data_IF_135370077739
#
_entry.id   IF_135370077739
#
_cell.length_a   1.000
_cell.length_b   1.000
_cell.length_c   1.000
_cell.angle_alpha   90.00
_cell.angle_beta   90.00
_cell.angle_gamma   90.00
#
_symmetry.space_group_name_H-M   'P 1'
#
loop_
_entity.id
_entity.type
_entity.pdbx_description
1 polymer ?
#
# COMPACT_ATOMS: atom_id res chain seq x y z
N UNK A 1 24.51 -52.80 22.55
CA UNK A 1 23.43 -52.12 22.00
C UNK A 1 22.73 -53.72 21.93
N UNK A 2 22.09 -54.68 22.68
CA UNK A 2 21.72 -55.47 22.24
C UNK A 2 19.85 -55.36 21.74
N UNK A 3 19.86 -56.21 20.79
CA UNK A 3 18.26 -56.35 20.04
C UNK A 3 17.31 -57.15 21.44
N UNK A 4 16.23 -56.29 21.46
CA UNK A 4 15.36 -57.03 22.52
C UNK A 4 13.90 -57.05 22.04
N UNK A 5 14.15 -57.49 20.87
CA UNK A 5 12.72 -57.91 19.98
C UNK A 5 12.08 -56.91 18.65
N UNK A 6 11.60 -58.13 17.72
CA UNK A 6 10.89 -57.39 16.59
C UNK A 6 9.22 -57.59 16.80
N UNK A 7 8.60 -56.92 17.62
CA UNK A 7 7.65 -57.28 17.91
C UNK A 7 6.73 -55.71 17.50
N UNK A 8 5.58 -55.33 16.41
CA UNK A 8 4.99 -54.36 16.07
C UNK A 8 4.09 -53.99 17.22
N UNK A 9 4.01 -52.89 17.86
CA UNK A 9 3.00 -53.20 18.91
C UNK A 9 1.77 -52.26 18.40
N UNK A 10 0.73 -52.65 19.49
CA UNK A 10 -0.79 -51.79 18.58
C UNK A 10 -0.48 -50.59 19.90
N UNK A 11 -1.38 -49.66 19.80
CA UNK A 11 -1.87 -48.57 20.53
C UNK A 11 -2.06 -49.23 21.87
N UNK A 12 -1.38 -48.84 23.23
CA UNK A 12 -1.82 -49.22 24.58
C UNK A 12 -1.91 -51.00 24.64
N UNK A 13 -1.10 -51.33 23.83
CA UNK A 13 -0.69 -53.22 24.18
C UNK A 13 0.91 -52.52 24.98
N UNK A 14 0.73 -53.28 26.16
CA UNK A 14 1.70 -53.72 26.90
C UNK A 14 2.79 -55.15 26.39
N UNK A 15 4.03 -54.94 25.97
CA UNK A 15 4.56 -56.01 25.79
C UNK A 15 5.82 -55.97 26.51
N UNK A 16 5.94 -57.57 27.23
CA UNK A 16 6.92 -57.84 28.45
C UNK A 16 7.94 -58.37 27.73
N UNK A 17 8.78 -58.15 28.07
CA UNK A 17 10.51 -58.64 27.09
C UNK A 17 11.51 -59.17 28.21
N UNK A 18 10.65 -59.59 29.46
CA UNK A 18 11.40 -60.84 30.80
C UNK A 18 12.35 -59.66 31.50
N UNK A 19 12.35 -58.21 31.37
CA UNK A 19 13.30 -57.32 32.12
C UNK A 19 12.72 -56.05 32.58
N UNK A 20 11.14 -55.81 32.00
CA UNK A 20 10.85 -55.18 31.75
C UNK A 20 9.12 -54.98 31.06
N UNK A 21 8.51 -53.83 31.11
CA UNK A 21 6.94 -53.83 29.91
C UNK A 21 7.27 -52.45 29.44
N UNK A 22 7.39 -52.27 27.74
CA UNK A 22 6.88 -51.26 27.37
C UNK A 22 5.58 -51.14 26.55
N UNK A 23 5.05 -49.86 27.04
CA UNK A 23 3.92 -49.73 26.36
C UNK A 23 3.76 -48.33 25.08
N UNK A 24 3.26 -48.88 24.01
CA UNK A 24 3.74 -47.35 23.06
C UNK A 24 1.94 -46.66 23.93
N UNK A 25 2.07 -45.72 24.52
CA UNK A 25 1.11 -44.60 24.75
C UNK A 25 0.81 -43.90 23.35
N UNK A 26 1.43 -43.64 22.07
CA UNK A 26 0.90 -42.79 20.77
C UNK A 26 1.83 -41.60 20.84
N UNK A 27 1.59 -41.17 19.75
CA UNK A 27 2.28 -39.71 19.45
C UNK A 27 1.33 -38.77 19.47
N UNK A 28 1.81 -37.62 20.50
CA UNK A 28 1.56 -36.29 20.01
C UNK A 28 2.00 -35.43 18.40
N UNK A 29 1.11 -35.46 17.93
CA UNK A 29 1.23 -33.87 16.26
C UNK A 29 1.34 -32.87 17.07
N UNK A 30 2.85 -32.28 16.35
CA UNK A 30 2.75 -30.50 16.54
C UNK A 30 2.87 -30.52 15.06
N UNK A 31 2.83 -29.42 15.31
CA UNK A 31 3.37 -28.07 13.70
C UNK A 31 3.53 -27.01 14.48
N UNK A 32 4.63 -26.72 14.03
CA UNK A 32 5.13 -25.11 14.15
C UNK A 32 4.37 -23.81 13.29
N UNK A 33 4.19 -23.10 13.73
CA UNK A 33 3.11 -22.26 12.74
C UNK A 33 4.13 -20.99 13.31
N UNK A 34 4.61 -20.23 11.69
CA UNK A 34 5.38 -18.73 12.23
C UNK A 34 4.21 -18.54 11.88
N UNK A 35 3.91 -16.94 12.64
CA UNK A 35 3.39 -15.81 11.40
C UNK A 35 3.86 -14.69 11.85
N UNK A 36 4.45 -14.19 10.51
CA UNK A 36 5.16 -13.52 10.21
C UNK A 36 4.44 -12.07 10.11
N UNK A 37 4.19 -10.73 10.72
CA UNK A 37 3.40 -9.41 10.60
C UNK A 37 4.29 -9.14 10.02
N UNK A 38 4.47 -7.83 8.89
CA UNK A 38 5.25 -7.00 8.75
C UNK A 38 4.53 -5.67 8.26
N UNK A 39 4.10 -4.71 10.02
CA UNK A 39 3.84 -3.57 10.10
C UNK A 39 4.15 -2.44 8.84
N UNK A 40 5.34 -2.46 8.86
CA UNK A 40 5.63 -1.76 7.54
C UNK A 40 5.02 -1.36 6.16
N UNK A 41 4.34 -2.77 5.98
CA UNK A 41 3.66 -2.58 4.74
C UNK A 41 2.50 -1.81 4.05
N UNK A 42 2.11 -1.74 5.62
CA UNK A 42 0.57 -0.86 4.99
C UNK A 42 0.85 0.46 4.84
N UNK A 43 2.30 0.86 5.55
CA UNK A 43 2.97 2.46 5.56
C UNK A 43 3.84 3.11 4.35
N UNK A 44 4.54 1.76 3.74
CA UNK A 44 5.07 1.21 2.16
C UNK A 44 4.24 1.93 1.39
N UNK A 45 2.90 0.87 1.53
CA UNK A 45 2.02 1.13 0.40
C UNK A 45 1.49 2.50 0.43
N UNK A 46 0.78 3.12 1.69
CA UNK A 46 0.66 4.56 1.33
C UNK A 46 1.70 5.74 1.00
N UNK A 47 3.07 5.21 1.35
CA UNK A 47 4.18 6.27 1.02
C UNK A 47 3.88 6.21 -0.69
N UNK A 48 3.86 4.74 -1.24
CA UNK A 48 3.86 5.16 -2.51
C UNK A 48 2.92 5.49 -3.03
N UNK A 49 1.54 5.00 -2.81
CA UNK A 49 0.42 6.34 -3.48
C UNK A 49 0.77 7.84 -3.40
N UNK A 50 1.16 8.21 -2.12
CA UNK A 50 1.53 9.51 -2.28
C UNK A 50 2.62 9.88 -3.13
N UNK A 51 3.41 9.21 -3.15
CA UNK A 51 4.53 9.48 -3.96
C UNK A 51 3.92 9.75 -5.65
N UNK A 52 3.41 8.53 -5.92
CA UNK A 52 2.97 8.48 -7.32
C UNK A 52 1.85 9.82 -7.70
N UNK A 53 0.80 9.85 -6.37
CA UNK A 53 0.01 11.47 -6.43
C UNK A 53 0.55 12.43 -6.66
N UNK A 54 1.98 12.74 -5.96
CA UNK A 54 2.65 14.11 -6.04
C UNK A 54 3.58 14.10 -7.35
N UNK A 55 4.20 13.15 -7.92
CA UNK A 55 4.51 12.48 -9.29
C UNK A 55 3.36 13.09 -10.49
N UNK A 56 2.42 12.91 -9.99
CA UNK A 56 1.25 12.85 -11.33
C UNK A 56 1.19 14.27 -10.90
N UNK A 57 0.79 15.38 -9.77
CA UNK A 57 0.47 16.18 -9.58
C UNK A 57 1.62 17.24 -10.45
N UNK A 58 2.65 17.08 -9.95
CA UNK A 58 3.82 17.44 -10.64
C UNK A 58 3.98 17.72 -12.00
N UNK A 59 3.65 16.71 -12.59
CA UNK A 59 3.44 16.53 -13.98
C UNK A 59 2.16 17.19 -14.86
N UNK A 60 1.11 17.06 -14.31
CA UNK A 60 -0.47 17.39 -14.49
C UNK A 60 -0.22 19.50 -14.06
N UNK A 61 0.19 19.41 -12.94
CA UNK A 61 0.19 20.92 -12.51
C UNK A 61 1.10 21.67 -13.48
N UNK A 62 0.49 22.70 -14.49
CA UNK A 62 1.00 23.12 -15.44
C UNK A 62 1.25 24.53 -15.07
N UNK A 63 2.13 24.71 -15.14
CA UNK A 63 2.97 25.84 -14.87
C UNK A 63 2.66 27.10 -15.65
N UNK A 64 1.48 27.63 -15.45
CA UNK A 64 0.77 28.90 -16.25
C UNK A 64 1.10 29.67 -15.66
N UNK A 65 2.26 31.23 -16.07
CA UNK A 65 1.95 32.34 -15.28
C UNK A 65 0.62 33.12 -15.78
N UNK A 66 -0.37 33.16 -15.07
CA UNK A 66 -1.45 34.24 -15.29
C UNK A 66 -0.86 35.67 -13.97
N UNK A 67 -0.77 36.70 -15.04
CA UNK A 67 -0.94 38.20 -13.81
C UNK A 67 -2.58 38.70 -14.04
N UNK A 68 -2.94 38.62 -12.86
CA UNK A 68 -3.86 39.68 -12.19
C UNK A 68 -3.27 40.86 -11.94
N UNK A 69 -4.11 42.22 -12.61
CA UNK A 69 -3.88 43.14 -12.02
C UNK A 69 -5.24 43.93 -12.00
N UNK A 70 -5.54 44.84 -10.87
CA UNK A 70 -6.25 45.73 -10.44
C UNK A 70 -6.04 46.55 -10.80
N UNK A 71 -7.25 47.55 -11.04
CA UNK A 71 -6.62 48.95 -11.73
C UNK A 71 -8.29 49.83 -11.29
N UNK A 72 -8.42 50.36 -10.37
CA UNK A 72 -9.55 50.66 -10.07
C UNK A 72 -10.70 49.62 -9.32
N UNK A 73 -12.01 49.70 -10.39
CA UNK A 73 -12.99 49.36 -10.55
C UNK A 73 -12.66 48.08 -11.53
N UNK A 74 -11.77 48.11 -12.43
CA UNK A 74 -11.14 47.66 -13.28
C UNK A 74 -9.79 46.24 -13.26
N UNK A 75 -10.59 44.94 -13.46
CA UNK A 75 -9.19 44.07 -13.17
C UNK A 75 -9.01 43.16 -14.79
N UNK A 76 -7.74 43.33 -14.89
CA UNK A 76 -6.93 43.08 -16.19
C UNK A 76 -6.58 41.56 -15.48
N UNK A 77 -7.01 41.13 -16.75
CA UNK A 77 -6.18 39.82 -16.50
C UNK A 77 -5.42 39.29 -17.79
N UNK A 78 -4.20 38.75 -17.37
CA UNK A 78 -3.50 38.23 -18.65
C UNK A 78 -2.47 37.36 -18.43
N UNK A 79 -2.73 36.28 -19.48
CA UNK A 79 -1.79 35.21 -19.81
C UNK A 79 -1.08 35.08 -20.43
N UNK A 80 0.51 34.55 -19.95
CA UNK A 80 1.16 34.13 -21.00
C UNK A 80 1.43 32.97 -20.95
N UNK A 81 0.98 31.70 -22.71
CA UNK A 81 1.69 30.67 -22.67
C UNK A 81 2.89 30.73 -23.75
N UNK A 82 3.85 30.45 -23.11
CA UNK A 82 5.10 29.91 -23.95
C UNK A 82 5.01 29.19 -25.06
N UNK A 83 3.81 28.46 -25.64
CA UNK A 83 3.82 27.35 -26.79
C UNK A 83 2.57 27.49 -27.48
N UNK A 84 1.71 28.74 -27.00
CA UNK A 84 0.63 29.03 -27.79
C UNK A 84 -0.63 27.89 -28.07
N UNK A 85 -0.59 27.49 -26.68
CA UNK A 85 -1.35 25.65 -26.36
C UNK A 85 -2.84 25.95 -26.19
N UNK A 86 -3.41 25.53 -27.34
CA UNK A 86 -5.54 25.47 -27.06
C UNK A 86 -5.32 25.56 -25.91
N UNK A 87 -6.68 26.23 -25.93
CA UNK A 87 -7.49 26.27 -23.96
C UNK A 87 -6.94 27.33 -23.12
N UNK A 88 -5.94 28.48 -23.36
CA UNK A 88 -5.57 29.42 -23.12
C UNK A 88 -6.91 30.60 -22.27
N UNK A 89 -7.08 30.59 -24.25
CA UNK A 89 -8.35 31.57 -24.01
C UNK A 89 -9.65 31.43 -23.71
N UNK A 90 -10.04 30.56 -23.18
CA UNK A 90 -11.23 29.45 -22.40
C UNK A 90 -10.85 29.98 -21.51
N UNK A 91 -9.78 29.12 -20.62
CA UNK A 91 -9.37 29.34 -19.01
C UNK A 91 -8.90 30.50 -18.41
N UNK A 92 -8.87 31.66 -19.55
CA UNK A 92 -9.01 33.60 -19.67
C UNK A 92 -10.17 33.37 -19.59
N UNK A 93 -11.20 32.97 -20.20
CA UNK A 93 -12.84 33.87 -19.98
C UNK A 93 -13.32 32.89 -19.10
N UNK A 94 -13.25 32.03 -18.47
CA UNK A 94 -13.34 31.53 -17.32
C UNK A 94 -12.85 32.25 -16.34
N UNK A 95 -11.83 32.50 -16.07
CA UNK A 95 -11.43 33.40 -14.62
C UNK A 95 -12.06 34.97 -14.77
N UNK A 96 -12.10 35.37 -15.93
CA UNK A 96 -12.69 36.39 -16.08
C UNK A 96 -14.43 36.38 -15.79
N UNK A 97 -15.02 35.37 -16.05
CA UNK A 97 -16.44 35.21 -15.82
C UNK A 97 -16.52 35.18 -14.33
N UNK A 98 -15.70 34.55 -13.47
CA UNK A 98 -15.28 34.17 -12.39
C UNK A 98 -15.55 35.22 -11.69
N UNK A 99 -15.09 36.14 -12.20
CA UNK A 99 -14.45 37.51 -11.49
C UNK A 99 -15.34 38.86 -11.99
N UNK A 100 -16.28 38.71 -12.63
CA UNK A 100 -17.47 39.07 -13.27
C UNK A 100 -18.46 38.77 -12.41
N UNK A 101 -18.41 37.43 -12.04
CA UNK A 101 -19.83 37.20 -11.41
C UNK A 101 -19.81 36.97 -9.96
N UNK A 102 -18.69 37.77 -9.34
CA UNK A 102 -18.61 37.96 -8.05
C UNK A 102 -19.07 39.48 -7.34
N UNK A 103 -20.15 39.93 -8.53
CA UNK A 103 -21.04 41.53 -7.83
C UNK A 103 -21.98 41.68 -7.81
#
# INVERSE_FOLDING_TARGET
MERIGLKALVLNEPYDFGEGSITFTGWNSWVNLQIVDDPGKGYALLGAILAILGLLTSLFTRQRRVWAKQSGRKTQLAGLAKNGIPGLQEEIAELVKGVSNDK
#
